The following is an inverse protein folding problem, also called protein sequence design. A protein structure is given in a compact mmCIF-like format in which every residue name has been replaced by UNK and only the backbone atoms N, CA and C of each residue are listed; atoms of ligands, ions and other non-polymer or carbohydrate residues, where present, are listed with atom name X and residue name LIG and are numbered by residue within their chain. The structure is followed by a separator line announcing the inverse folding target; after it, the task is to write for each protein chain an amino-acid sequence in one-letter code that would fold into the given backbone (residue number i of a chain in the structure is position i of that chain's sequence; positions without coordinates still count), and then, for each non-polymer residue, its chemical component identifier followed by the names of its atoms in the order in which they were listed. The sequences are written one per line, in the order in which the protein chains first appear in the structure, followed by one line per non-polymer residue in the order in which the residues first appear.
data_IF_028882118214
#
_entry.id   IF_028882118214
#
_cell.length_a   1.000
_cell.length_b   1.000
_cell.length_c   1.000
_cell.angle_alpha   90.00
_cell.angle_beta   90.00
_cell.angle_gamma   90.00
#
_symmetry.space_group_name_H-M   'P 1'
#
loop_
_entity.id
_entity.type
_entity.pdbx_description
1 polymer ?
#
# COMPACT_ATOMS: atom_id res chain seq x y z
N UNK A 1 50.21 -49.71 -29.12
CA UNK A 1 51.76 -48.88 -29.62
C UNK A 1 51.03 -47.75 -29.26
N UNK A 2 51.05 -46.99 -28.27
CA UNK A 2 52.85 -46.13 -27.46
C UNK A 2 53.34 -45.17 -28.47
N UNK A 3 53.26 -44.48 -28.45
CA UNK A 3 53.90 -43.05 -28.99
C UNK A 3 53.17 -41.85 -28.06
N UNK A 4 53.75 -41.41 -26.95
CA UNK A 4 54.84 -40.33 -26.74
C UNK A 4 54.76 -38.77 -27.25
N UNK A 5 55.18 -37.62 -26.30
CA UNK A 5 55.75 -36.61 -26.39
C UNK A 5 55.41 -35.70 -27.62
N UNK A 6 54.86 -34.95 -26.93
CA UNK A 6 55.34 -33.33 -26.60
C UNK A 6 55.06 -32.47 -25.22
N UNK A 7 55.95 -32.09 -24.63
CA UNK A 7 56.30 -30.77 -23.67
C UNK A 7 56.29 -29.53 -24.58
N UNK A 8 56.20 -28.60 -23.79
CA UNK A 8 56.80 -27.27 -23.81
C UNK A 8 56.47 -26.33 -25.38
N UNK A 9 55.49 -25.04 -24.67
CA UNK A 9 55.64 -24.24 -25.46
C UNK A 9 55.20 -23.40 -24.67
N UNK A 10 55.65 -22.99 -23.49
CA UNK A 10 55.69 -21.48 -22.98
C UNK A 10 55.46 -20.46 -24.21
N UNK A 11 54.67 -19.41 -23.98
CA UNK A 11 54.98 -18.06 -24.15
C UNK A 11 54.02 -17.45 -24.79
N UNK A 12 53.27 -16.14 -23.92
CA UNK A 12 53.28 -14.83 -24.04
C UNK A 12 51.72 -14.62 -24.85
N UNK A 13 50.86 -14.79 -23.87
CA UNK A 13 49.41 -13.93 -24.14
C UNK A 13 49.46 -13.09 -23.13
N UNK A 14 50.48 -11.89 -22.85
CA UNK A 14 49.98 -10.82 -22.60
C UNK A 14 48.29 -10.24 -22.18
N UNK A 15 47.74 -9.56 -21.39
CA UNK A 15 47.64 -8.55 -21.06
C UNK A 15 46.60 -8.28 -22.20
N UNK A 16 45.47 -8.74 -22.62
CA UNK A 16 44.11 -8.44 -22.87
C UNK A 16 43.37 -8.07 -21.71
N UNK A 17 43.13 -7.00 -20.42
CA UNK A 17 42.42 -6.39 -19.59
C UNK A 17 41.66 -5.29 -20.55
N UNK A 18 40.77 -6.78 -20.41
CA UNK A 18 39.38 -6.06 -21.67
C UNK A 18 39.05 -4.85 -20.99
N UNK A 19 38.75 -3.64 -20.89
CA UNK A 19 38.37 -2.56 -20.33
C UNK A 19 36.94 -3.21 -19.85
N UNK A 20 36.38 -3.23 -18.37
CA UNK A 20 35.28 -3.74 -18.04
C UNK A 20 34.53 -2.22 -17.87
N UNK A 21 34.04 -2.12 -19.19
CA UNK A 21 33.27 -0.32 -19.72
C UNK A 21 32.15 -0.85 -18.08
N UNK A 22 32.37 -0.46 -17.13
CA UNK A 22 31.63 0.26 -15.90
C UNK A 22 30.84 0.86 -16.98
N UNK A 23 29.44 0.37 -17.42
CA UNK A 23 28.60 0.79 -17.96
C UNK A 23 27.85 1.59 -16.83
N UNK A 24 28.02 2.70 -16.84
CA UNK A 24 27.25 3.41 -15.42
C UNK A 24 25.76 3.33 -15.97
N UNK A 25 24.78 2.67 -15.34
CA UNK A 25 23.61 2.17 -14.92
C UNK A 25 23.32 3.87 -14.83
N UNK A 26 22.64 4.56 -15.76
CA UNK A 26 21.87 5.61 -15.58
C UNK A 26 21.04 5.56 -13.73
N UNK A 27 21.15 5.78 -13.35
CA UNK A 27 20.73 5.90 -11.66
C UNK A 27 19.98 6.72 -12.06
N UNK A 28 19.64 7.78 -12.12
CA UNK A 28 19.14 8.68 -12.71
C UNK A 28 17.38 8.55 -13.53
N UNK A 29 17.69 7.29 -14.19
CA UNK A 29 16.12 7.66 -14.83
C UNK A 29 15.17 6.43 -13.80
N UNK A 30 15.54 5.22 -13.11
CA UNK A 30 14.82 4.58 -12.51
C UNK A 30 13.97 5.19 -11.11
N UNK A 31 14.51 6.75 -10.76
CA UNK A 31 13.63 7.13 -9.79
C UNK A 31 12.61 8.32 -10.58
N UNK A 32 12.45 8.57 -11.88
CA UNK A 32 11.81 9.82 -12.94
C UNK A 32 10.45 8.69 -13.16
N UNK A 33 10.05 7.51 -12.55
CA UNK A 33 8.65 7.22 -12.50
C UNK A 33 7.77 6.91 -11.19
N UNK A 34 7.69 8.22 -10.23
CA UNK A 34 7.05 8.23 -9.33
C UNK A 34 6.28 8.90 -8.37
N UNK A 35 5.69 10.08 -9.82
CA UNK A 35 4.96 11.36 -9.96
C UNK A 35 3.61 11.04 -10.54
N UNK A 36 3.45 10.25 -11.04
CA UNK A 36 2.41 10.47 -12.32
C UNK A 36 1.27 9.40 -12.04
N UNK A 37 1.02 8.89 -10.86
CA UNK A 37 0.10 7.42 -10.09
C UNK A 37 -0.84 7.65 -9.25
N UNK A 38 -0.70 8.83 -8.48
CA UNK A 38 -1.98 9.28 -7.96
C UNK A 38 -3.10 8.91 -8.13
N UNK A 39 -3.97 9.52 -9.11
CA UNK A 39 -5.48 9.28 -9.28
C UNK A 39 -5.27 8.23 -10.24
N UNK A 40 -4.18 6.84 -10.48
CA UNK A 40 -4.42 5.48 -10.75
C UNK A 40 -4.42 4.64 -9.22
N UNK A 41 -4.51 5.40 -8.28
CA UNK A 41 -4.81 4.51 -7.06
C UNK A 41 -6.31 5.01 -6.36
N UNK A 42 -6.86 5.70 -6.72
CA UNK A 42 -8.39 6.26 -6.63
C UNK A 42 -9.21 5.18 -7.34
N UNK A 43 -9.02 5.20 -9.22
CA UNK A 43 -9.51 4.69 -9.99
C UNK A 43 -8.78 2.56 -9.82
N UNK A 44 -7.93 2.25 -9.55
CA UNK A 44 -7.51 0.94 -9.03
C UNK A 44 -8.25 -0.11 -8.05
N UNK A 45 -8.61 1.25 -6.99
CA UNK A 45 -9.72 0.74 -5.79
C UNK A 45 -11.26 0.22 -5.65
N UNK A 46 -11.57 0.87 -6.73
CA UNK A 46 -12.60 0.57 -7.74
C UNK A 46 -13.62 1.62 -6.99
N UNK A 47 -15.22 1.69 -6.64
CA UNK A 47 -16.09 2.03 -6.37
C UNK A 47 -16.43 2.10 -4.32
N UNK A 48 -15.44 0.83 -3.62
CA UNK A 48 -15.12 1.10 -2.32
C UNK A 48 -14.41 2.09 -1.55
N UNK A 49 -13.53 2.41 -2.23
CA UNK A 49 -12.58 3.63 -2.08
C UNK A 49 -13.69 5.08 -1.83
N UNK A 50 -14.80 5.43 -2.63
CA UNK A 50 -15.48 6.32 -2.73
C UNK A 50 -15.86 6.43 -1.42
N UNK A 51 -16.69 5.48 -0.93
CA UNK A 51 -17.31 4.97 0.68
C UNK A 51 -16.70 5.12 1.65
N UNK A 52 -15.53 4.69 1.46
CA UNK A 52 -14.38 5.06 2.60
C UNK A 52 -14.06 6.67 2.57
N UNK A 53 -13.70 7.19 1.47
CA UNK A 53 -13.83 8.65 1.62
C UNK A 53 -14.29 9.60 2.01
N UNK A 54 -16.06 9.08 1.50
CA UNK A 54 -17.19 10.07 1.94
C UNK A 54 -17.63 9.92 3.34
N UNK A 55 -17.23 8.52 4.20
CA UNK A 55 -17.01 8.61 5.83
C UNK A 55 -15.64 9.22 6.57
N UNK A 56 -15.23 9.22 5.45
CA UNK A 56 -13.40 9.73 6.00
C UNK A 56 -13.12 11.13 6.41
N UNK A 57 -14.12 11.94 5.57
CA UNK A 57 -14.00 13.26 5.74
C UNK A 57 -14.96 13.78 6.64
N UNK A 58 -16.21 13.63 7.10
CA UNK A 58 -17.44 13.72 7.92
C UNK A 58 -16.79 13.32 9.55
N UNK A 59 -15.97 12.46 9.66
CA UNK A 59 -14.67 11.80 10.15
C UNK A 59 -13.76 12.91 10.85
N UNK A 60 -13.15 12.98 10.15
CA UNK A 60 -11.80 14.13 10.01
C UNK A 60 -12.23 15.40 10.41
N UNK A 61 -13.30 15.75 9.61
CA UNK A 61 -14.26 17.22 10.43
C UNK A 61 -14.71 17.04 11.74
N UNK A 62 -15.04 16.25 12.33
CA UNK A 62 -15.61 15.93 13.73
C UNK A 62 -14.83 15.96 14.64
N UNK A 63 -13.36 15.17 14.35
CA UNK A 63 -12.39 14.73 14.74
C UNK A 63 -11.49 16.03 15.00
N UNK A 64 -11.41 17.23 14.24
CA UNK A 64 -10.93 18.51 14.39
C UNK A 64 -11.60 19.21 15.29
N UNK A 65 -13.31 19.08 15.01
CA UNK A 65 -13.94 20.17 15.80
C UNK A 65 -14.10 19.35 16.83
N UNK A 66 -13.67 17.99 17.33
CA UNK A 66 -13.59 18.09 18.89
C UNK A 66 -12.38 18.12 19.76
N UNK A 67 -11.17 18.05 18.89
CA UNK A 67 -9.96 18.17 19.25
C UNK A 67 -9.80 19.86 19.81
N UNK A 68 -10.47 20.77 18.91
CA UNK A 68 -10.55 22.47 19.60
C UNK A 68 -11.74 22.53 20.69
N UNK A 69 -12.79 21.95 20.47
CA UNK A 69 -13.69 22.25 21.46
C UNK A 69 -13.94 20.45 22.02
N UNK A 70 -13.71 19.79 23.04
CA UNK A 70 -14.27 18.86 23.62
C UNK A 70 -15.87 18.73 24.40
N UNK A 71 -16.51 18.21 23.72
CA UNK A 71 -18.11 17.89 24.14
C UNK A 71 -18.12 16.73 24.25
N UNK A 72 -18.76 16.29 25.66
CA UNK A 72 -19.24 14.66 25.58
C UNK A 72 -19.96 14.04 24.55
N UNK A 73 -21.11 15.20 24.02
CA UNK A 73 -22.05 14.54 22.87
C UNK A 73 -21.55 14.00 21.57
N UNK A 74 -20.06 14.56 21.38
CA UNK A 74 -19.68 14.49 19.84
C UNK A 74 -18.94 13.25 20.23
N UNK A 75 -18.36 12.57 21.04
CA UNK A 75 -17.51 11.54 21.82
C UNK A 75 -18.18 10.31 21.15
N UNK A 76 -19.63 10.47 21.45
CA UNK A 76 -20.86 9.30 21.13
C UNK A 76 -21.04 9.56 19.79
N UNK A 77 -21.25 10.33 19.00
CA UNK A 77 -21.07 10.41 17.49
C UNK A 77 -19.70 9.91 16.90
N UNK A 78 -18.44 10.38 17.42
CA UNK A 78 -17.19 9.81 17.04
C UNK A 78 -17.18 8.53 16.64
N UNK A 79 -17.20 7.75 18.20
CA UNK A 79 -17.18 6.54 18.25
C UNK A 79 -18.28 5.47 17.28
N UNK A 80 -19.81 5.83 17.38
CA UNK A 80 -20.28 5.36 16.17
C UNK A 80 -19.41 5.17 14.89
N UNK A 81 -19.02 6.37 14.39
CA UNK A 81 -18.79 7.04 13.01
C UNK A 81 -17.43 6.51 13.16
N UNK A 82 -16.73 5.65 13.79
CA UNK A 82 -15.12 4.61 13.64
C UNK A 82 -15.41 3.67 13.77
N UNK A 83 -16.46 2.85 14.27
CA UNK A 83 -17.36 1.98 14.28
C UNK A 83 -17.69 1.42 12.75
N UNK A 84 -18.21 2.66 12.09
CA UNK A 84 -19.17 2.43 11.14
C UNK A 84 -18.12 3.01 9.98
N UNK A 85 -16.86 2.72 9.99
CA UNK A 85 -16.00 3.44 9.48
C UNK A 85 -14.80 1.91 8.89
N UNK A 86 -14.75 1.45 10.58
CA UNK A 86 -13.92 0.44 10.48
C UNK A 86 -15.18 -0.97 9.57
N UNK A 87 -16.55 -0.95 9.86
CA UNK A 87 -17.58 -1.66 8.94
C UNK A 87 -17.21 -1.36 7.54
N UNK A 88 -17.08 -0.57 7.12
CA UNK A 88 -17.04 -0.32 5.58
C UNK A 88 -15.50 -0.08 5.06
N UNK A 89 -14.74 -0.53 5.62
CA UNK A 89 -12.98 -0.57 5.65
C UNK A 89 -13.58 -2.48 5.09
N UNK A 90 -13.44 -3.10 6.08
CA UNK A 90 -13.84 -4.56 6.31
C UNK A 90 -14.98 -5.33 5.02
N UNK A 91 -16.01 -4.19 4.97
CA UNK A 91 -16.58 -4.55 3.29
C UNK A 91 -16.25 -4.55 2.48
N UNK A 92 -15.59 -3.39 2.27
CA UNK A 92 -14.60 -2.85 1.17
C UNK A 92 -13.56 -3.77 0.57
N UNK A 93 -12.42 -3.89 1.28
CA UNK A 93 -11.52 -5.00 1.36
C UNK A 93 -12.04 -6.64 0.92
N UNK A 94 -13.28 -6.93 1.96
CA UNK A 94 -14.09 -8.69 1.46
C UNK A 94 -14.37 -8.29 -0.18
N UNK A 95 -15.04 -7.20 -0.51
CA UNK A 95 -15.57 -6.98 -1.61
C UNK A 95 -14.54 -7.41 -2.80
N UNK A 96 -13.55 -6.31 -1.93
CA UNK A 96 -12.37 -6.20 -3.46
C UNK A 96 -11.60 -7.61 -3.39
N UNK A 97 -11.77 -8.47 -2.41
CA UNK A 97 -10.75 -9.77 -2.18
C UNK A 97 -11.69 -10.75 -3.21
N UNK A 98 -12.94 -10.91 -2.99
CA UNK A 98 -13.91 -11.62 -3.63
C UNK A 98 -13.51 -11.80 -5.32
N UNK A 99 -13.54 -9.68 -5.57
CA UNK A 99 -13.29 -9.91 -7.07
C UNK A 99 -12.50 -10.32 -7.87
N UNK A 100 -11.29 -9.98 -6.94
CA UNK A 100 -9.75 -10.91 -7.44
C UNK A 100 -9.75 -12.19 -7.57
N UNK A 101 -10.44 -13.00 -6.64
CA UNK A 101 -10.92 -14.31 -6.45
C UNK A 101 -11.57 -15.07 -7.73
N UNK A 102 -12.59 -14.15 -8.07
CA UNK A 102 -13.96 -14.39 -9.36
C UNK A 102 -13.00 -14.17 -10.68
N UNK A 103 -12.16 -12.90 -10.56
CA UNK A 103 -11.60 -12.93 -12.04
C UNK A 103 -10.66 -13.77 -11.99
N UNK A 104 -9.53 -14.09 -11.16
CA UNK A 104 -8.69 -15.63 -11.25
C UNK A 104 -9.29 -16.62 -11.70
N UNK A 105 -10.20 -17.08 -11.12
CA UNK A 105 -11.03 -18.16 -11.33
C UNK A 105 -11.12 -18.48 -12.82
N UNK A 106 -12.16 -17.09 -13.44
CA UNK A 106 -12.45 -17.29 -15.06
C UNK A 106 -11.36 -16.62 -16.12
N UNK A 107 -10.13 -16.35 -15.49
CA UNK A 107 -9.43 -15.92 -16.67
C UNK A 107 -7.76 -16.88 -16.36
N UNK A 108 -8.20 -17.83 -15.85
CA UNK A 108 -6.67 -18.84 -15.92
C UNK A 108 -6.63 -19.80 -16.76
N UNK A 109 -5.49 -20.11 -17.66
CA UNK A 109 -5.33 -20.83 -18.91
C UNK A 109 -4.93 -22.00 -18.02
N UNK A 110 -4.88 -23.22 -18.06
CA UNK A 110 -4.47 -24.62 -18.00
C UNK A 110 -2.53 -24.30 -18.59
N UNK A 111 -2.17 -24.61 -17.09
CA UNK A 111 -0.69 -24.46 -17.19
C UNK A 111 0.25 -22.84 -16.83
N UNK A 112 -1.17 -21.90 -16.89
CA UNK A 112 -0.34 -20.49 -16.57
C UNK A 112 -0.19 -20.68 -14.96
N UNK A 113 1.01 -19.90 -14.14
CA UNK A 113 0.57 -19.66 -12.74
C UNK A 113 0.15 -18.70 -12.11
N UNK A 114 -1.18 -18.76 -11.45
CA UNK A 114 -1.90 -17.77 -10.90
C UNK A 114 -1.27 -16.31 -9.80
N UNK A 115 -0.20 -17.22 -9.50
CA UNK A 115 0.49 -16.49 -8.18
C UNK A 115 0.93 -15.07 -8.66
N UNK A 116 1.44 -14.78 -9.71
CA UNK A 116 1.72 -13.27 -9.90
C UNK A 116 0.28 -12.20 -9.91
N UNK A 117 -0.91 -12.41 -10.56
CA UNK A 117 -1.73 -11.95 -10.83
C UNK A 117 -2.59 -11.82 -9.34
N UNK A 118 -1.99 -13.13 -8.78
CA UNK A 118 -2.70 -13.12 -6.93
C UNK A 118 -2.41 -11.79 -5.98
N UNK A 119 -0.97 -11.78 -6.18
CA UNK A 119 -0.69 -10.70 -5.42
C UNK A 119 -0.80 -9.37 -5.65
N UNK A 120 -0.61 -8.88 -6.90
CA UNK A 120 -1.40 -8.01 -7.77
C UNK A 120 -2.49 -7.15 -7.00
N UNK A 121 -3.53 -8.75 -7.31
CA UNK A 121 -4.78 -7.94 -6.97
C UNK A 121 -5.38 -7.58 -5.90
N UNK A 122 -4.72 -8.53 -4.86
CA UNK A 122 -4.31 -8.60 -3.56
C UNK A 122 -3.67 -7.60 -2.86
N UNK A 123 -3.03 -6.89 -3.36
CA UNK A 123 -2.61 -5.50 -3.12
C UNK A 123 -3.24 -4.17 -3.39
N UNK A 124 -3.67 -4.15 -4.69
CA UNK A 124 -4.90 -3.33 -4.79
C UNK A 124 -6.40 -3.32 -4.10
N UNK A 125 -6.32 -4.87 -3.68
CA UNK A 125 -7.47 -4.99 -3.03
C UNK A 125 -7.03 -4.51 -1.57
N UNK A 126 -6.15 -4.02 -0.66
CA UNK A 126 -5.84 -3.65 0.29
C UNK A 126 -5.13 -2.12 0.29
N UNK A 127 -5.68 -1.66 -0.58
CA UNK A 127 -5.63 0.34 -1.16
C UNK A 127 -6.58 0.67 0.35
N UNK A 128 -7.95 0.51 -0.05
CA UNK A 128 -8.91 1.27 0.65
C UNK A 128 -9.10 1.37 1.92
N UNK A 129 -8.19 -0.18 2.76
CA UNK A 129 -7.94 -0.54 4.03
C UNK A 129 -6.69 0.48 4.75
N UNK A 130 -5.69 0.84 4.24
CA UNK A 130 -4.51 1.64 4.03
C UNK A 130 -4.65 2.43 4.13
N UNK A 131 -5.28 3.62 3.30
CA UNK A 131 -6.11 4.55 3.23
C UNK A 131 -7.34 5.16 4.27
N UNK A 132 -8.25 3.81 4.56
CA UNK A 132 -9.25 4.54 5.86
C UNK A 132 -8.79 4.17 7.01
N UNK A 133 -7.39 2.92 7.08
CA UNK A 133 -6.98 3.17 8.44
C UNK A 133 -6.02 4.00 9.05
N UNK A 134 -4.94 4.94 8.02
CA UNK A 134 -4.74 5.88 7.81
C UNK A 134 -5.26 7.37 8.17
N UNK A 135 -6.35 7.00 7.64
CA UNK A 135 -7.26 8.81 8.33
C UNK A 135 -8.08 8.60 9.71
N UNK A 136 -8.19 7.03 9.99
CA UNK A 136 -8.87 6.53 11.64
C UNK A 136 -7.44 6.64 12.20
N UNK A 137 -6.53 6.48 12.24
CA UNK A 137 -5.12 7.10 12.97
C UNK A 137 -5.25 8.26 13.25
N UNK A 138 -5.03 9.42 12.32
CA UNK A 138 -5.22 10.67 12.09
C UNK A 138 -6.41 11.12 13.26
N UNK A 139 -7.62 10.43 12.99
CA UNK A 139 -8.93 10.95 13.79
C UNK A 139 -8.58 10.49 15.53
N UNK A 140 -8.16 9.36 15.72
CA UNK A 140 -7.92 8.93 17.03
C UNK A 140 -6.52 9.53 17.95
N UNK A 141 -5.53 10.07 16.88
CA UNK A 141 -4.97 11.29 17.07
C UNK A 141 -5.46 12.30 18.05
N UNK A 142 -6.40 13.01 16.81
CA UNK A 142 -7.08 13.92 17.72
C UNK A 142 -8.21 13.68 18.52
N UNK A 143 -8.90 12.50 18.73
CA UNK A 143 -9.15 12.13 20.26
C UNK A 143 -8.90 12.45 21.14
N UNK A 144 -7.51 11.75 21.12
CA UNK A 144 -6.33 11.87 22.19
C UNK A 144 -6.44 13.18 22.41
N UNK A 145 -5.96 14.26 21.84
CA UNK A 145 -5.75 15.20 22.02
C UNK A 145 -7.07 15.97 22.87
N UNK A 146 -7.76 15.63 22.06
CA UNK A 146 -9.56 16.05 23.02
C UNK A 146 -9.83 16.05 24.05
N UNK A 147 -9.45 14.86 24.30
CA UNK A 147 -9.60 14.33 25.67
C UNK A 147 -8.83 14.54 26.74
N UNK A 148 -7.36 14.80 26.38
CA UNK A 148 -6.26 15.83 27.49
C UNK A 148 -7.03 16.73 27.41
N UNK A 149 -7.67 17.56 27.26
CA UNK A 149 -8.40 19.25 26.76
C UNK A 149 -9.87 19.19 28.00
N UNK A 150 -10.42 17.95 28.10
CA UNK A 150 -11.99 18.17 28.37
C UNK A 150 -11.42 18.01 29.86
N UNK A 151 -11.90 19.06 31.05
CA UNK A 151 -11.82 19.56 32.06
C UNK A 151 -12.74 18.37 33.53
N UNK A 152 -11.67 17.43 33.88
CA UNK A 152 -12.25 16.71 34.62
C UNK A 152 -13.69 16.73 35.40
N UNK A 153 -14.48 18.09 35.76
CA UNK A 153 -15.45 18.25 36.03
C UNK A 153 -16.97 17.56 35.21
N UNK A 154 -16.79 17.66 33.98
CA UNK A 154 -17.62 17.21 33.17
C UNK A 154 -17.50 15.55 33.25
N UNK A 155 -17.35 14.66 33.88
CA UNK A 155 -17.00 13.42 33.37
C UNK A 155 -17.57 12.48 35.00
N UNK A 156 -17.99 12.82 35.79
CA UNK A 156 -19.11 12.68 36.92
C UNK A 156 -20.50 12.77 36.43
#
# INVERSE_FOLDING_TARGET
MIGHSSTATERTRRARVTRKTRRRCPVTSCCRQRSRRMPYFIRAGGVPIWIVMVLAVPLLYLGVRFAIAADARRLAILRALTWAQIAAIGSGVTSNVMTVMWHLGRRLEPGESPLPALFIGLGESLTPAVLGLSVLSVVWILMAFGLRRAPRSELD
#
